data_IF_011065290888
#
_entry.id   IF_011065290888
#
_cell.length_a   1.000
_cell.length_b   1.000
_cell.length_c   1.000
_cell.angle_alpha   90.00
_cell.angle_beta   90.00
_cell.angle_gamma   90.00
#
_symmetry.space_group_name_H-M   'P 1'
#
loop_
_entity.id
_entity.type
_entity.pdbx_description
1 polymer ?
#
# COMPACT_ATOMS: atom_id res chain seq x y z
N UNK A 1 -19.87 -9.00 -45.27
CA UNK A 1 -20.37 -8.57 -44.05
C UNK A 1 -20.26 -9.37 -42.65
N UNK A 2 -18.86 -10.00 -42.88
CA UNK A 2 -18.28 -10.18 -41.40
C UNK A 2 -17.32 -9.06 -41.07
N UNK A 3 -16.48 -8.37 -41.45
CA UNK A 3 -15.48 -7.28 -41.41
C UNK A 3 -16.67 -5.93 -40.28
N UNK A 4 -18.02 -5.92 -40.67
CA UNK A 4 -18.50 -4.66 -39.71
C UNK A 4 -19.31 -5.61 -38.50
N UNK A 5 -19.04 -6.67 -38.36
CA UNK A 5 -19.96 -7.31 -36.97
C UNK A 5 -18.46 -7.80 -36.12
N UNK A 6 -16.99 -7.75 -36.26
CA UNK A 6 -15.70 -7.73 -36.01
C UNK A 6 -15.42 -6.23 -35.31
N UNK A 7 -15.62 -5.16 -36.00
CA UNK A 7 -15.21 -4.10 -35.66
C UNK A 7 -16.28 -3.44 -34.13
N UNK A 8 -17.84 -3.79 -34.47
CA UNK A 8 -18.72 -2.81 -33.60
C UNK A 8 -18.43 -4.16 -32.56
N UNK A 9 -17.87 -5.82 -32.05
CA UNK A 9 -17.80 -6.07 -31.20
C UNK A 9 -16.25 -5.51 -30.45
N UNK A 10 -15.29 -5.22 -30.90
CA UNK A 10 -14.23 -4.80 -30.55
C UNK A 10 -14.47 -3.34 -29.92
N UNK A 11 -14.92 -2.66 -30.70
CA UNK A 11 -15.46 -1.40 -30.04
C UNK A 11 -16.10 -1.55 -28.81
N UNK A 12 -17.09 -2.19 -28.55
CA UNK A 12 -18.01 -2.27 -27.80
C UNK A 12 -17.37 -3.22 -26.06
N UNK A 13 -16.09 -3.84 -26.51
CA UNK A 13 -15.22 -4.38 -25.03
C UNK A 13 -14.55 -3.33 -24.93
N UNK A 14 -13.94 -2.39 -25.89
CA UNK A 14 -13.20 -1.38 -25.52
C UNK A 14 -13.96 -0.37 -24.58
N UNK A 15 -15.38 0.32 -25.02
CA UNK A 15 -16.45 0.75 -24.24
C UNK A 15 -16.44 0.22 -22.90
N UNK A 16 -16.68 -1.07 -22.85
CA UNK A 16 -16.67 -1.88 -21.55
C UNK A 16 -15.13 -1.53 -20.70
N UNK A 17 -14.16 -2.12 -21.13
CA UNK A 17 -13.13 -2.20 -20.91
C UNK A 17 -12.71 -0.58 -20.46
N UNK A 18 -13.20 0.13 -20.67
CA UNK A 18 -12.55 2.12 -20.20
C UNK A 18 -14.28 2.35 -19.40
N UNK A 19 -15.13 1.98 -18.99
CA UNK A 19 -16.13 1.69 -18.45
C UNK A 19 -15.52 1.51 -17.22
N UNK A 20 -15.21 0.13 -17.10
CA UNK A 20 -14.54 -0.57 -15.58
C UNK A 20 -13.59 0.43 -15.08
N UNK A 21 -12.14 0.67 -16.25
CA UNK A 21 -11.57 1.91 -15.47
C UNK A 21 -11.49 2.55 -14.86
N UNK A 22 -12.60 3.56 -15.28
CA UNK A 22 -13.12 4.75 -14.57
C UNK A 22 -13.74 4.55 -13.43
N UNK A 23 -14.59 3.30 -13.38
CA UNK A 23 -15.65 3.03 -12.02
C UNK A 23 -14.19 2.70 -11.17
N UNK A 24 -13.62 1.60 -11.04
CA UNK A 24 -12.80 1.30 -10.30
C UNK A 24 -11.60 2.15 -10.14
N UNK A 25 -10.86 3.12 -11.28
CA UNK A 25 -10.13 4.30 -11.05
C UNK A 25 -10.70 5.28 -10.14
N UNK A 26 -11.83 5.68 -10.18
CA UNK A 26 -12.56 6.32 -8.94
C UNK A 26 -12.72 5.95 -7.53
N UNK A 27 -13.17 4.76 -7.51
CA UNK A 27 -13.03 3.91 -6.45
C UNK A 27 -11.68 4.07 -5.54
N UNK A 28 -10.73 3.71 -6.29
CA UNK A 28 -9.33 3.66 -5.82
C UNK A 28 -8.56 5.14 -5.49
N UNK A 29 -9.33 5.92 -6.38
CA UNK A 29 -9.02 7.54 -6.29
C UNK A 29 -9.71 8.23 -4.67
N UNK A 30 -11.04 7.70 -4.51
CA UNK A 30 -11.75 7.92 -3.60
C UNK A 30 -11.06 7.82 -1.89
N UNK A 31 -10.70 6.36 -2.23
CA UNK A 31 -9.98 6.06 -0.73
C UNK A 31 -8.62 6.59 -0.78
N UNK A 32 -7.76 6.89 -1.95
CA UNK A 32 -6.57 7.36 -1.41
C UNK A 32 -6.87 8.90 -1.10
N UNK A 33 -7.52 9.30 -1.65
CA UNK A 33 -7.59 10.95 -1.17
C UNK A 33 -8.71 11.42 0.60
N UNK A 34 -8.83 9.99 0.68
CA UNK A 34 -9.23 9.63 2.41
C UNK A 34 -7.98 9.61 3.19
N UNK A 35 -7.05 9.28 2.94
CA UNK A 35 -5.34 8.90 3.53
C UNK A 35 -5.07 10.91 4.00
N UNK A 36 -5.44 10.63 5.56
CA UNK A 36 -4.45 11.66 6.08
C UNK A 36 -2.53 11.85 5.60
N UNK A 37 -2.16 10.15 6.47
CA UNK A 37 -0.86 10.32 6.10
C UNK A 37 -0.25 8.92 5.55
N UNK A 38 0.99 9.12 5.33
CA UNK A 38 1.67 7.83 4.64
C UNK A 38 2.53 7.57 5.83
N UNK A 39 3.10 6.30 5.78
CA UNK A 39 3.65 5.87 6.60
C UNK A 39 4.49 4.65 5.91
N UNK A 40 6.26 4.44 6.22
CA UNK A 40 6.70 3.15 5.59
C UNK A 40 6.87 2.21 6.90
N UNK A 41 6.73 0.85 6.78
CA UNK A 41 6.98 -0.15 7.91
C UNK A 41 7.76 -0.77 6.39
N UNK A 42 8.90 -1.55 7.51
CA UNK A 42 9.95 -2.41 6.68
C UNK A 42 9.21 -4.10 7.16
N UNK A 43 9.38 -4.88 6.56
CA UNK A 43 9.15 -6.15 6.75
C UNK A 43 9.91 -6.91 7.81
N UNK A 44 9.55 -7.58 9.17
CA UNK A 44 8.52 -8.47 8.71
C UNK A 44 6.91 -7.74 9.55
N UNK A 45 7.48 -6.71 9.78
CA UNK A 45 5.92 -5.81 10.54
C UNK A 45 4.66 -5.09 10.12
N UNK A 46 5.72 -5.43 8.50
CA UNK A 46 4.76 -4.34 7.52
C UNK A 46 3.18 -5.79 6.62
N UNK A 47 4.00 -7.30 6.80
CA UNK A 47 3.35 -8.76 6.91
C UNK A 47 2.32 -8.63 7.94
N UNK A 48 2.97 -8.19 9.25
CA UNK A 48 2.01 -8.10 10.06
C UNK A 48 1.12 -7.41 10.29
N UNK A 49 1.10 -6.31 9.86
CA UNK A 49 0.21 -5.14 9.96
C UNK A 49 -0.89 -5.29 9.19
N UNK A 50 -0.36 -6.30 7.98
CA UNK A 50 -1.66 -6.58 6.92
C UNK A 50 -2.42 -7.80 7.37
N UNK A 51 -1.71 -8.54 8.03
CA UNK A 51 -2.36 -9.94 8.42
C UNK A 51 -3.74 -9.74 9.96
N UNK A 52 -2.94 -8.24 10.52
CA UNK A 52 -3.94 -7.87 11.96
C UNK A 52 -2.99 -8.57 12.85
N UNK A 53 -1.89 -9.46 12.72
CA UNK A 53 -1.23 -9.78 14.02
C UNK A 53 -0.82 -8.58 15.16
N UNK A 54 0.21 -7.69 14.13
CA UNK A 54 0.45 -6.15 14.30
C UNK A 54 -0.51 -5.22 14.59
N UNK A 55 -1.35 -4.77 15.56
CA UNK A 55 -2.25 -3.84 15.53
C UNK A 55 -2.28 -2.75 16.39
N UNK A 56 -0.94 -2.37 16.92
CA UNK A 56 -0.48 -1.17 17.20
C UNK A 56 1.13 -0.55 16.47
N UNK A 57 0.87 0.28 16.15
CA UNK A 57 2.45 0.62 15.38
C UNK A 57 3.02 1.96 15.91
N UNK A 58 3.86 1.53 16.65
CA UNK A 58 4.85 2.37 17.77
C UNK A 58 5.77 3.48 16.60
N UNK A 59 6.10 4.36 17.03
CA UNK A 59 6.76 5.86 16.40
C UNK A 59 7.01 6.74 17.35
N UNK A 60 8.67 7.08 17.23
CA UNK A 60 8.39 8.43 18.19
C UNK A 60 7.80 9.49 17.93
N UNK A 61 7.32 10.30 18.55
CA UNK A 61 6.30 11.90 18.38
C UNK A 61 7.05 12.78 17.77
N UNK A 62 7.29 12.59 16.68
CA UNK A 62 8.09 13.90 16.23
C UNK A 62 7.55 14.14 14.71
N UNK A 63 7.71 15.90 14.91
CA UNK A 63 7.11 16.36 13.32
C UNK A 63 5.53 16.08 13.15
N UNK A 64 5.27 15.54 11.77
CA UNK A 64 3.71 15.42 11.49
C UNK A 64 2.87 14.05 12.13
N UNK A 65 3.49 13.31 12.93
CA UNK A 65 2.97 12.14 13.79
C UNK A 65 2.25 12.47 14.56
N UNK A 66 2.77 13.54 15.12
CA UNK A 66 2.08 14.28 16.63
C UNK A 66 0.35 14.46 16.12
N UNK A 67 0.43 14.67 15.03
CA UNK A 67 -1.06 15.29 14.36
C UNK A 67 -2.08 14.23 14.35
N UNK A 68 -1.44 12.70 14.49
CA UNK A 68 -2.05 11.31 14.33
C UNK A 68 -2.94 11.03 15.28
N UNK A 69 -4.41 11.41 14.81
CA UNK A 69 -5.51 11.32 16.12
C UNK A 69 -6.22 9.81 15.50
N UNK A 70 -7.45 9.61 17.11
CA UNK A 70 -8.44 8.49 16.36
C UNK A 70 -9.04 8.92 15.07
N UNK A 71 -9.57 8.07 14.15
CA UNK A 71 -10.67 8.56 12.89
C UNK A 71 -9.74 8.81 11.71
N UNK A 72 -8.08 9.19 11.82
CA UNK A 72 -6.86 9.17 10.79
C UNK A 72 -7.21 7.63 10.25
N UNK A 73 -7.53 7.79 8.76
CA UNK A 73 -6.57 6.94 7.78
C UNK A 73 -5.17 7.38 7.46
N UNK A 74 -4.37 5.76 7.54
CA UNK A 74 -3.01 5.59 7.27
C UNK A 74 -2.73 5.34 6.47
N UNK A 75 -2.06 5.68 5.50
CA UNK A 75 -1.21 4.60 3.52
C UNK A 75 -0.23 3.97 4.40
N UNK A 76 0.06 2.85 4.85
CA UNK A 76 1.04 2.08 4.76
C UNK A 76 1.66 1.29 3.56
N UNK A 77 2.82 1.90 3.35
CA UNK A 77 3.87 1.29 2.36
C UNK A 77 2.97 1.85 0.68
N UNK A 78 1.90 2.67 0.70
CA UNK A 78 1.40 3.21 -0.17
C UNK A 78 0.51 2.19 -0.89
N UNK A 79 -0.13 1.15 -0.07
CA UNK A 79 -0.50 -0.03 -0.59
C UNK A 79 -1.98 -0.52 0.59
N UNK A 80 -1.18 -0.33 1.31
CA UNK A 80 -2.24 -0.50 3.03
C UNK A 80 -3.20 0.53 3.43
N UNK A 81 -4.15 0.49 3.14
CA UNK A 81 -4.85 1.98 4.50
C UNK A 81 -5.38 1.14 6.00
N UNK A 82 -5.12 1.56 6.92
CA UNK A 82 -5.38 1.61 8.13
C UNK A 82 -5.95 2.39 9.09
N UNK A 83 -7.02 2.36 9.08
CA UNK A 83 -7.53 3.30 10.39
C UNK A 83 -7.28 3.68 11.82
N UNK A 84 -6.66 4.50 12.06
CA UNK A 84 -6.45 4.80 13.55
C UNK A 84 -7.86 4.43 14.28
N UNK A 85 -7.54 3.73 15.29
CA UNK A 85 -8.77 3.78 16.31
C UNK A 85 -8.24 4.16 17.64
N UNK A 86 -6.73 4.41 18.20
CA UNK A 86 -7.02 5.52 19.33
C UNK A 86 -5.25 5.59 19.16
N UNK A 87 -4.54 6.55 19.68
CA UNK A 87 -3.32 6.79 20.28
C UNK A 87 -2.67 7.13 21.59
N UNK A 88 -2.25 6.77 21.94
CA UNK A 88 -1.30 6.40 23.03
C UNK A 88 -0.15 6.79 23.51
N UNK A 89 0.04 7.96 24.04
CA UNK A 89 1.73 8.64 24.29
C UNK A 89 2.64 7.95 25.57
N UNK A 90 3.57 7.87 25.46
CA UNK A 90 4.69 7.76 26.54
C UNK A 90 6.10 8.01 26.61
N UNK A 91 6.60 8.36 27.27
CA UNK A 91 7.88 8.66 27.97
C UNK A 91 9.03 7.99 26.92
N UNK A 92 8.69 6.82 26.91
CA UNK A 92 9.70 5.93 26.31
C UNK A 92 8.87 3.96 25.79
N UNK A 93 9.92 3.50 24.69
CA UNK A 93 9.71 2.47 24.15
C UNK A 93 9.36 1.12 25.37
N UNK A 94 10.12 1.22 26.43
CA UNK A 94 9.97 0.57 27.62
C UNK A 94 8.64 0.61 28.48
N UNK A 95 8.12 1.56 28.82
CA UNK A 95 6.99 2.21 29.28
C UNK A 95 5.96 1.63 28.29
N UNK A 96 5.91 1.96 26.77
CA UNK A 96 4.54 1.82 25.80
C UNK A 96 4.40 0.02 25.67
N UNK A 97 5.87 -0.90 26.00
CA UNK A 97 5.35 -2.16 26.13
C UNK A 97 5.44 -2.89 27.56
N UNK A 98 5.84 -2.08 28.51
CA UNK A 98 5.26 -2.54 29.78
C UNK A 98 3.82 -2.37 30.20
N UNK A 99 2.88 -1.60 29.29
CA UNK A 99 1.60 -1.05 29.10
C UNK A 99 0.66 -2.88 28.69
N UNK A 100 1.51 -3.43 28.31
CA UNK A 100 0.90 -4.84 27.82
C UNK A 100 0.87 -4.71 26.15
N UNK A 101 1.89 -3.66 25.44
CA UNK A 101 1.69 -3.63 24.18
C UNK A 101 2.30 -4.28 23.54
N UNK A 102 3.87 -4.81 23.87
CA UNK A 102 4.65 -5.77 23.03
C UNK A 102 4.30 -6.33 21.98
N UNK A 103 3.23 -7.47 22.44
CA UNK A 103 2.92 -8.25 21.80
C UNK A 103 1.85 -8.36 20.53
N UNK A 104 1.06 -6.95 20.75
CA UNK A 104 0.61 -5.93 19.84
C UNK A 104 1.29 -5.04 18.91
N UNK A 105 2.50 -4.75 19.36
CA UNK A 105 3.39 -3.85 18.19
C UNK A 105 4.62 -4.41 17.65
N UNK A 106 4.78 -5.99 18.26
CA UNK A 106 5.83 -6.55 18.24
C UNK A 106 5.65 -8.10 18.39
N UNK A 107 4.66 -8.64 17.49
CA UNK A 107 4.70 -9.53 17.60
C UNK A 107 5.65 -10.81 17.07
N UNK A 108 5.83 -12.16 18.29
CA UNK A 108 6.67 -13.00 18.25
C UNK A 108 7.81 -12.36 19.01
N UNK A 109 7.98 -11.22 19.65
CA UNK A 109 8.76 -10.72 20.50
C UNK A 109 8.63 -10.91 22.21
N UNK A 110 9.39 -11.91 23.03
CA UNK A 110 8.86 -12.26 24.38
C UNK A 110 9.16 -11.21 25.05
N UNK A 111 10.52 -10.35 25.50
CA UNK A 111 11.01 -9.14 26.12
C UNK A 111 10.94 -8.06 25.74
N UNK A 112 10.95 -6.95 26.37
CA UNK A 112 10.78 -5.84 26.43
C UNK A 112 12.38 -5.74 26.05
N UNK A 113 13.26 -5.74 26.43
CA UNK A 113 14.63 -5.51 26.21
C UNK A 113 14.92 -5.40 25.25
N UNK A 114 14.40 -6.89 24.14
CA UNK A 114 14.52 -6.92 22.83
C UNK A 114 13.82 -6.18 22.07
N UNK A 115 12.71 -5.64 22.61
CA UNK A 115 11.48 -5.25 21.28
C UNK A 115 12.48 -3.75 21.50
N UNK A 116 12.67 -2.92 23.07
CA UNK A 116 13.57 -1.73 22.90
C UNK A 116 14.79 -1.96 21.63
N UNK A 117 15.31 -3.15 21.46
CA UNK A 117 16.77 -3.55 20.74
C UNK A 117 16.31 -2.92 19.32
N UNK A 118 15.02 -3.97 19.01
CA UNK A 118 14.73 -3.53 17.40
C UNK A 118 14.23 -2.25 17.28
N UNK A 119 13.71 -1.82 18.26
CA UNK A 119 13.64 0.21 18.33
C UNK A 119 14.60 0.90 18.21
N UNK A 120 16.07 0.57 18.86
CA UNK A 120 17.00 1.39 18.79
C UNK A 120 18.01 1.35 17.31
N UNK A 121 17.66 -0.03 16.03
CA UNK A 121 17.90 -0.01 14.63
C UNK A 121 17.05 1.43 13.66
N UNK A 122 15.96 2.17 14.48
CA UNK A 122 15.30 2.66 13.91
C UNK A 122 15.31 4.79 14.40
N UNK A 123 15.47 4.27 15.77
CA UNK A 123 15.41 5.69 16.47
C UNK A 123 16.63 5.67 17.66
N UNK A 124 17.34 7.10 17.68
CA UNK A 124 18.11 6.76 18.58
C UNK A 124 17.62 6.86 20.39
N UNK A 125 18.30 6.79 20.98
CA UNK A 125 17.47 6.99 23.01
C UNK A 125 17.42 8.14 22.88
N UNK A 126 18.32 9.16 22.50
CA UNK A 126 17.88 10.62 22.94
C UNK A 126 16.97 10.94 22.02
N UNK A 127 16.71 10.93 20.80
CA UNK A 127 15.77 11.34 20.03
C UNK A 127 14.23 11.07 21.06
N UNK A 128 14.15 9.55 20.98
CA UNK A 128 13.16 8.91 22.42
C UNK A 128 12.77 9.90 23.38
N UNK A 129 13.86 10.08 24.10
CA UNK A 129 13.90 10.89 25.47
C UNK A 129 13.57 11.92 25.35
N UNK A 130 13.65 12.53 23.85
CA UNK A 130 13.15 14.17 24.02
C UNK A 130 12.00 14.56 23.44
N UNK A 131 11.46 13.25 22.44
CA UNK A 131 9.83 13.41 22.22
C UNK A 131 9.50 12.45 22.29
N UNK A 132 9.54 11.69 23.47
CA UNK A 132 8.63 10.51 23.68
C UNK A 132 7.81 9.48 22.51
N UNK A 133 7.25 8.47 22.78
CA UNK A 133 7.00 7.65 21.68
C UNK A 133 5.16 7.68 21.64
N UNK A 134 5.00 7.12 20.05
CA UNK A 134 3.36 7.20 20.30
C UNK A 134 3.05 5.47 20.02
N UNK A 135 2.06 5.25 20.25
CA UNK A 135 1.12 3.32 20.32
C UNK A 135 0.01 3.98 19.18
N UNK A 136 0.32 3.95 18.24
CA UNK A 136 -1.11 4.07 16.91
C UNK A 136 -1.44 2.70 16.89
N UNK A 137 -2.71 2.84 17.59
CA UNK A 137 -3.58 1.56 17.54
C UNK A 137 -4.63 1.49 16.19
N UNK A 138 -4.68 0.88 15.61
CA UNK A 138 -4.83 0.86 13.99
C UNK A 138 -5.64 -0.63 13.93
N UNK A 139 -6.39 -0.13 13.21
CA UNK A 139 -7.55 -1.81 12.64
C UNK A 139 -7.75 -1.31 10.82
N UNK A 140 -8.06 -2.54 10.35
CA UNK A 140 -8.05 -2.98 8.75
C UNK A 140 -9.85 -2.55 8.36
N UNK A 141 -9.69 -1.22 8.05
CA UNK A 141 -11.17 -1.32 7.05
C UNK A 141 -11.41 -1.49 5.86
N UNK A 142 -12.38 -1.66 5.68
CA UNK A 142 -13.23 -2.97 4.76
C UNK A 142 -13.01 -2.19 3.27
N UNK A 143 -12.75 -1.07 2.93
CA UNK A 143 -12.16 -0.22 1.61
C UNK A 143 -10.46 -0.46 1.68
N UNK A 144 -10.21 -0.95 0.68
CA UNK A 144 -8.74 -1.27 0.62
C UNK A 144 -8.60 -0.32 -1.03
N UNK A 145 -7.06 0.18 -1.29
CA UNK A 145 -7.06 0.43 -2.44
C UNK A 145 -6.51 -0.92 -3.55
N UNK A 146 -6.19 -2.69 -3.20
CA UNK A 146 -6.01 -3.27 -3.65
C UNK A 146 -7.03 -4.17 -3.87
N UNK A 147 -7.99 -3.64 -3.21
CA UNK A 147 -9.56 -4.39 -4.15
C UNK A 147 -9.89 -3.50 -5.53
N UNK A 148 -10.18 -2.49 -5.60
CA UNK A 148 -10.34 -1.80 -6.59
C UNK A 148 -9.35 -1.72 -7.77
N UNK A 149 -8.09 -2.25 -7.42
CA UNK A 149 -6.98 -2.46 -8.37
C UNK A 149 -7.15 -4.23 -8.79
N UNK A 150 -7.26 -4.94 -7.65
CA UNK A 150 -7.61 -6.09 -8.22
C UNK A 150 -8.63 -6.52 -8.70
N UNK A 151 -9.85 -5.41 -8.57
CA UNK A 151 -10.99 -6.19 -9.45
C UNK A 151 -11.07 -5.48 -10.83
N UNK A 152 -10.07 -4.39 -11.01
CA UNK A 152 -9.65 -3.80 -12.18
C UNK A 152 -9.12 -4.45 -12.91
N UNK A 153 -8.01 -5.13 -12.59
CA UNK A 153 -7.06 -6.53 -13.52
C UNK A 153 -7.84 -7.32 -13.68
N UNK A 154 -8.57 -7.75 -12.74
CA UNK A 154 -9.24 -9.07 -13.36
C UNK A 154 -10.65 -8.91 -14.10
N UNK A 155 -11.01 -7.53 -13.93
CA UNK A 155 -12.53 -7.53 -15.20
C UNK A 155 -11.44 -7.22 -16.86
N UNK A 156 -10.03 -6.22 -16.52
CA UNK A 156 -9.78 -6.41 -17.78
C UNK A 156 -9.10 -7.38 -18.71
N UNK A 157 -8.92 -8.93 -17.85
CA UNK A 157 -8.29 -9.79 -18.18
C UNK A 157 -7.08 -9.47 -18.84
N UNK A 158 -6.53 -10.95 -19.59
CA UNK A 158 -5.26 -10.53 -20.45
C UNK A 158 -5.42 -9.58 -21.62
N UNK A 159 -6.32 -9.72 -22.27
CA UNK A 159 -6.92 -9.11 -23.61
C UNK A 159 -7.10 -7.73 -22.92
N UNK A 160 -7.63 -7.27 -22.14
CA UNK A 160 -7.97 -5.60 -21.65
C UNK A 160 -6.88 -5.17 -21.39
N UNK A 161 -6.14 -5.80 -20.61
CA UNK A 161 -4.71 -5.59 -20.35
C UNK A 161 -3.72 -5.11 -20.98
N UNK A 162 -3.53 -5.81 -22.28
CA UNK A 162 -3.02 -5.48 -23.42
C UNK A 162 -3.20 -4.17 -24.01
N UNK A 163 -4.30 -4.00 -24.38
CA UNK A 163 -5.40 -2.96 -24.79
C UNK A 163 -4.75 -1.77 -24.04
N UNK A 164 -4.91 -1.63 -23.00
CA UNK A 164 -4.67 -0.18 -22.46
C UNK A 164 -3.00 0.05 -22.15
N UNK A 165 -2.23 -1.41 -22.07
CA UNK A 165 -0.90 -0.86 -22.21
C UNK A 165 -0.72 -0.67 -23.66
N UNK A 166 -1.12 -0.47 -25.06
CA UNK A 166 -1.18 -0.37 -26.24
C UNK A 166 -0.23 -1.72 -26.77
N UNK A 167 -0.25 -2.45 -26.62
CA UNK A 167 -0.06 -3.95 -26.88
C UNK A 167 -0.47 -4.36 -28.02
N UNK A 168 -0.10 -4.31 -29.33
CA UNK A 168 -0.84 -5.12 -30.39
C UNK A 168 -0.51 -6.62 -30.70
N UNK A 169 -1.36 -7.58 -30.62
CA UNK A 169 -1.38 -8.47 -31.42
C UNK A 169 -0.48 -8.40 -33.02
N UNK A 170 0.39 -8.16 -33.30
CA UNK A 170 1.03 -8.14 -34.86
C UNK A 170 1.38 -9.79 -35.05
N UNK A 171 0.40 -10.28 -36.02
CA UNK A 171 0.81 -11.17 -36.61
C UNK A 171 2.00 -11.82 -37.14
N UNK A 172 2.80 -10.68 -37.19
CA UNK A 172 3.75 -10.56 -38.31
C UNK A 172 5.41 -10.07 -37.89
N UNK A 173 6.58 -10.63 -38.07
CA UNK A 173 8.06 -10.08 -37.64
C UNK A 173 8.66 -8.51 -37.66
N UNK A 174 7.46 -7.44 -37.56
CA UNK A 174 7.86 -6.31 -37.72
C UNK A 174 8.31 -5.87 -36.50
N UNK A 175 9.90 -6.20 -35.74
CA UNK A 175 10.15 -5.63 -34.53
C UNK A 175 9.92 -4.49 -33.54
N UNK A 176 9.19 -3.14 -34.40
CA UNK A 176 9.27 -2.31 -33.66
C UNK A 176 7.60 -2.64 -32.94
N UNK A 177 7.24 -3.42 -33.33
CA UNK A 177 5.88 -3.89 -32.81
C UNK A 177 5.58 -5.51 -32.29
N UNK A 178 6.32 -5.71 -31.47
CA UNK A 178 6.29 -7.01 -30.82
C UNK A 178 6.35 -6.15 -29.62
N UNK A 179 5.41 -7.19 -28.39
CA UNK A 179 5.83 -6.59 -27.21
C UNK A 179 7.10 -6.94 -26.47
N UNK A 180 6.96 -5.33 -25.62
CA UNK A 180 8.20 -5.62 -25.01
C UNK A 180 9.06 -6.63 -24.27
N UNK A 181 10.02 -7.51 -24.41
CA UNK A 181 10.70 -8.09 -24.04
C UNK A 181 10.34 -8.20 -22.85
N UNK A 182 10.05 -9.34 -22.17
CA UNK A 182 9.32 -9.76 -20.60
C UNK A 182 10.62 -9.51 -19.70
N UNK A 183 11.50 -9.30 -19.83
CA UNK A 183 12.87 -8.83 -18.99
C UNK A 183 12.57 -7.38 -19.22
N UNK A 184 12.51 -6.86 -20.15
CA UNK A 184 12.24 -5.49 -20.43
C UNK A 184 11.15 -4.69 -19.49
N UNK A 185 9.50 -5.14 -19.47
CA UNK A 185 8.56 -4.87 -18.14
C UNK A 185 8.71 -5.50 -17.15
N UNK A 186 9.59 -6.72 -16.89
CA UNK A 186 10.17 -7.11 -15.51
C UNK A 186 11.00 -5.58 -15.01
N UNK A 187 11.83 -5.37 -15.76
CA UNK A 187 12.83 -4.23 -15.01
C UNK A 187 11.98 -3.01 -15.26
N UNK A 188 10.81 -2.99 -15.63
CA UNK A 188 10.05 -1.55 -15.49
C UNK A 188 9.31 -1.22 -14.03
N UNK A 189 9.49 -2.56 -13.85
CA UNK A 189 8.57 -2.96 -12.32
C UNK A 189 9.34 -2.81 -10.81
N UNK A 190 10.71 -2.97 -11.52
CA UNK A 190 11.43 -3.09 -10.59
C UNK A 190 12.74 -1.47 -10.57
N UNK A 191 12.24 -0.44 -11.27
CA UNK A 191 13.12 0.51 -11.09
C UNK A 191 12.34 0.82 -9.58
N UNK A 192 12.78 1.76 -9.23
CA UNK A 192 12.67 2.45 -7.75
C UNK A 192 11.53 3.85 -8.28
N UNK A 193 10.53 4.09 -8.08
CA UNK A 193 9.85 5.30 -8.40
C UNK A 193 10.79 6.41 -7.82
N UNK A 194 11.25 7.23 -8.91
CA UNK A 194 11.99 8.59 -8.47
C UNK A 194 10.92 9.26 -8.22
N UNK A 195 10.20 9.96 -7.29
CA UNK A 195 9.02 11.21 -7.55
C UNK A 195 9.89 12.78 -7.98
N UNK A 196 10.56 13.05 -7.95
CA UNK A 196 11.93 13.77 -8.49
C UNK A 196 11.69 14.33 -10.11
N UNK A 197 10.77 13.54 -10.89
CA UNK A 197 10.81 14.10 -12.17
C UNK A 197 9.36 14.53 -12.55
#
# INVERSE_FOLDING_TARGET
MELIHEDSYLKQKEDECLELVMEKGSELLSVLKTVDFELHVQEPFFTQLKDGLKTVEGRCAVGNYNRIASGSLILFNKCLVLQVQDVHRYASFSEMFGAGSLTKVLPGVETIEEGVQIYRKFYSEEKERSNGVLAIVVTKPAAQPFISLASMLSGLSYGGLQRLLGFVHTGGTTGEALPPPRSTLLSSFLLPHNPDV
#
